data_IF_728491495562
#
_entry.id   IF_728491495562
#
_cell.length_a   1.000
_cell.length_b   1.000
_cell.length_c   1.000
_cell.angle_alpha   90.00
_cell.angle_beta   90.00
_cell.angle_gamma   90.00
#
_symmetry.space_group_name_H-M   'P 1'
#
loop_
_entity.id
_entity.type
_entity.pdbx_description
1 polymer ?
#
# COMPACT_ATOMS: atom_id res chain seq x y z
N UNK A 1 -22.70 -13.47 -7.79
CA UNK A 1 -22.08 -12.22 -7.24
C UNK A 1 -22.52 -11.40 -8.42
N UNK A 2 -22.76 -10.23 -8.42
CA UNK A 2 -22.64 -9.23 -9.68
C UNK A 2 -21.39 -8.37 -9.58
N UNK A 3 -20.89 -8.58 -10.51
CA UNK A 3 -19.49 -8.36 -10.93
C UNK A 3 -19.54 -7.35 -12.28
N UNK A 4 -18.97 -5.73 -11.93
CA UNK A 4 -19.09 -4.63 -12.75
C UNK A 4 -17.99 -5.30 -13.94
N UNK A 5 -18.13 -4.03 -15.20
CA UNK A 5 -17.77 -4.83 -16.63
C UNK A 5 -16.10 -3.81 -16.52
N UNK A 6 -15.90 -2.65 -15.70
CA UNK A 6 -14.98 -2.18 -15.28
C UNK A 6 -13.87 -3.02 -14.22
N UNK A 7 -13.88 -4.16 -14.15
CA UNK A 7 -12.81 -4.66 -13.13
C UNK A 7 -11.38 -4.81 -13.19
N UNK A 8 -10.54 -4.33 -12.63
CA UNK A 8 -9.46 -4.77 -12.81
C UNK A 8 -8.92 -6.19 -12.78
N UNK A 9 -7.58 -6.28 -13.27
CA UNK A 9 -7.35 -7.60 -13.35
C UNK A 9 -5.84 -8.01 -12.31
N UNK A 10 -5.55 -6.83 -11.27
CA UNK A 10 -5.04 -6.52 -10.22
C UNK A 10 -5.81 -6.61 -8.73
N UNK A 11 -5.70 -7.83 -8.23
CA UNK A 11 -6.63 -8.07 -7.28
C UNK A 11 -6.25 -8.19 -5.65
N UNK A 12 -6.67 -7.19 -4.48
CA UNK A 12 -6.24 -7.29 -3.67
C UNK A 12 -7.17 -8.45 -2.76
N UNK A 13 -6.31 -8.95 -1.82
CA UNK A 13 -6.59 -10.33 -0.89
C UNK A 13 -6.16 -10.04 0.44
N UNK A 14 -7.11 -10.08 1.11
CA UNK A 14 -6.95 -10.08 3.31
C UNK A 14 -7.87 -11.46 3.69
N UNK A 15 -7.13 -12.84 4.47
CA UNK A 15 -7.24 -13.60 5.19
C UNK A 15 -7.16 -13.50 6.71
N UNK A 16 -7.55 -12.80 7.32
CA UNK A 16 -7.29 -13.04 8.54
C UNK A 16 -8.48 -12.95 9.60
N UNK A 17 -8.00 -13.09 10.89
CA UNK A 17 -8.72 -13.02 12.39
C UNK A 17 -9.21 -11.54 12.37
N UNK A 18 -10.70 -11.30 12.76
CA UNK A 18 -11.14 -9.95 13.22
C UNK A 18 -11.43 -9.87 14.66
N UNK A 19 -11.36 -9.13 15.60
CA UNK A 19 -11.63 -8.29 16.49
C UNK A 19 -12.92 -8.81 17.24
N UNK A 20 -13.15 -10.15 16.86
CA UNK A 20 -14.80 -10.50 17.56
C UNK A 20 -14.52 -12.02 17.79
N UNK A 21 -14.75 -12.54 19.11
CA UNK A 21 -15.08 -13.59 19.50
C UNK A 21 -16.20 -14.41 19.21
N UNK A 22 -16.48 -15.83 18.76
CA UNK A 22 -17.71 -16.46 18.65
C UNK A 22 -18.19 -16.64 20.08
N UNK A 23 -19.29 -17.41 19.71
CA UNK A 23 -19.82 -18.10 21.08
C UNK A 23 -18.81 -19.23 21.33
N UNK A 24 -18.05 -20.06 20.24
CA UNK A 24 -17.17 -20.83 21.17
C UNK A 24 -15.86 -20.50 21.98
N UNK A 25 -15.86 -19.16 21.91
CA UNK A 25 -14.64 -17.99 22.02
C UNK A 25 -13.61 -17.87 21.37
N UNK A 26 -13.89 -18.48 20.24
CA UNK A 26 -12.47 -18.36 18.50
C UNK A 26 -12.84 -17.30 18.41
N UNK A 27 -11.44 -16.63 17.74
CA UNK A 27 -11.46 -15.17 16.86
C UNK A 27 -12.58 -15.92 15.33
N UNK A 28 -13.12 -14.51 15.07
CA UNK A 28 -13.93 -14.23 13.39
C UNK A 28 -12.85 -14.32 12.83
N UNK A 29 -12.68 -15.34 11.70
CA UNK A 29 -12.48 -15.33 10.64
C UNK A 29 -12.81 -14.96 9.20
N UNK A 30 -12.47 -14.04 8.28
CA UNK A 30 -13.18 -13.49 7.60
C UNK A 30 -11.82 -13.73 6.29
N UNK A 31 -12.05 -14.04 5.11
CA UNK A 31 -11.71 -14.06 3.60
C UNK A 31 -12.21 -12.89 2.80
N UNK A 32 -11.29 -11.74 2.68
CA UNK A 32 -11.76 -10.45 1.78
C UNK A 32 -11.06 -10.13 0.67
N UNK A 33 -11.82 -10.15 -0.79
CA UNK A 33 -11.10 -10.22 -1.71
C UNK A 33 -11.53 -8.89 -2.64
N UNK A 34 -11.37 -7.99 -3.01
CA UNK A 34 -11.83 -7.09 -3.84
C UNK A 34 -10.77 -6.82 -5.10
N UNK A 35 -10.90 -6.02 -6.15
CA UNK A 35 -10.00 -5.48 -6.96
C UNK A 35 -9.51 -3.97 -7.10
N UNK A 36 -8.49 -3.95 -7.66
CA UNK A 36 -7.76 -2.26 -7.31
C UNK A 36 -8.17 -1.05 -7.62
N UNK A 37 -9.43 -1.50 -8.08
CA UNK A 37 -10.41 -0.27 -8.89
C UNK A 37 -11.64 -0.07 -7.22
N UNK A 38 -11.59 -0.99 -6.51
CA UNK A 38 -13.06 -1.38 -5.55
C UNK A 38 -14.10 -1.71 -6.07
N UNK A 39 -14.36 -2.03 -7.15
CA UNK A 39 -15.53 -2.35 -8.41
C UNK A 39 -16.44 -3.65 -7.52
N UNK A 40 -15.79 -4.43 -6.83
CA UNK A 40 -16.49 -5.68 -6.61
C UNK A 40 -15.88 -5.95 -5.23
N UNK A 41 -16.64 -6.40 -3.86
CA UNK A 41 -16.10 -7.01 -2.56
C UNK A 41 -16.84 -7.87 -2.09
N UNK A 42 -15.60 -8.66 -2.19
CA UNK A 42 -16.00 -10.47 -1.58
C UNK A 42 -15.84 -10.83 -0.31
N UNK A 43 -16.83 -10.81 0.79
CA UNK A 43 -16.51 -11.49 1.89
C UNK A 43 -17.22 -12.85 2.11
N UNK A 44 -16.46 -13.56 2.97
CA UNK A 44 -16.73 -15.41 3.35
C UNK A 44 -16.32 -15.40 4.67
N UNK A 45 -16.69 -16.05 5.60
CA UNK A 45 -16.42 -15.87 7.45
C UNK A 45 -15.98 -17.47 6.81
N UNK A 46 -14.72 -17.88 7.72
CA UNK A 46 -14.72 -19.16 7.42
C UNK A 46 -13.89 -19.55 8.92
N UNK A 47 -14.70 -20.77 9.20
CA UNK A 47 -14.44 -21.83 10.69
C UNK A 47 -12.79 -21.84 10.66
N UNK A 48 -12.58 -22.01 12.05
CA UNK A 48 -11.38 -21.70 12.52
C UNK A 48 -10.64 -22.98 12.27
N UNK A 49 -11.33 -24.36 12.27
CA UNK A 49 -10.59 -25.52 11.59
C UNK A 49 -10.27 -25.77 10.06
N UNK A 50 -11.14 -24.73 9.05
CA UNK A 50 -10.65 -24.44 7.97
C UNK A 50 -9.88 -23.29 7.68
N UNK A 51 -9.12 -22.57 8.28
CA UNK A 51 -8.22 -21.12 7.99
C UNK A 51 -6.71 -22.34 7.68
N UNK A 52 -6.63 -22.59 6.07
CA UNK A 52 -5.65 -23.26 5.56
C UNK A 52 -5.32 -23.02 4.14
N UNK A 53 -4.38 -22.95 3.64
CA UNK A 53 -4.21 -22.75 2.07
C UNK A 53 -5.01 -23.58 1.52
N UNK A 54 -5.33 -24.81 1.23
CA UNK A 54 -6.47 -25.47 0.99
C UNK A 54 -7.67 -24.83 0.63
N UNK A 55 -8.37 -24.29 2.44
CA UNK A 55 -9.70 -23.74 2.05
C UNK A 55 -9.53 -22.66 1.14
N UNK A 56 -8.39 -21.67 1.62
CA UNK A 56 -8.32 -20.34 0.77
C UNK A 56 -8.13 -20.58 -0.84
N UNK A 57 -7.21 -21.38 -1.45
CA UNK A 57 -7.20 -21.72 -2.78
C UNK A 57 -8.53 -21.89 -3.34
N UNK A 58 -9.62 -22.83 -2.84
CA UNK A 58 -10.75 -23.14 -2.72
C UNK A 58 -11.48 -21.78 -3.24
N UNK A 59 -11.58 -20.79 -2.06
CA UNK A 59 -11.97 -19.74 -2.36
C UNK A 59 -11.53 -18.79 -3.18
N UNK A 60 -10.50 -18.86 -3.48
CA UNK A 60 -10.09 -18.20 -4.69
C UNK A 60 -10.60 -18.09 -5.92
N UNK A 61 -10.38 -19.44 -6.04
CA UNK A 61 -10.78 -20.45 -7.51
C UNK A 61 -12.09 -19.85 -7.97
N UNK A 62 -13.21 -20.02 -6.30
CA UNK A 62 -14.68 -20.22 -6.57
C UNK A 62 -15.18 -18.46 -6.63
N UNK A 63 -14.39 -17.58 -6.82
CA UNK A 63 -14.40 -16.38 -6.81
C UNK A 63 -14.06 -16.03 -8.77
N UNK A 64 -12.47 -16.37 -9.09
CA UNK A 64 -11.82 -16.48 -10.04
C UNK A 64 -12.81 -17.13 -11.29
N UNK A 65 -13.70 -18.05 -10.48
CA UNK A 65 -14.61 -18.54 -11.83
C UNK A 65 -15.41 -18.03 -12.12
N UNK A 66 -15.85 -17.23 -11.02
CA UNK A 66 -17.50 -16.56 -11.36
C UNK A 66 -17.37 -14.87 -11.70
N UNK A 67 -15.89 -14.22 -11.86
CA UNK A 67 -15.73 -12.78 -12.29
C UNK A 67 -15.47 -13.11 -13.80
N UNK A 68 -15.65 -12.10 -14.38
CA UNK A 68 -15.92 -11.89 -15.78
C UNK A 68 -14.17 -11.39 -16.30
N UNK A 69 -13.63 -11.24 -15.68
CA UNK A 69 -12.02 -10.58 -15.63
C UNK A 69 -11.13 -11.49 -14.55
N UNK A 70 -10.31 -12.32 -15.35
CA UNK A 70 -9.25 -13.26 -13.91
C UNK A 70 -8.12 -12.51 -13.59
N UNK A 71 -7.89 -12.54 -12.22
CA UNK A 71 -6.89 -11.35 -11.72
C UNK A 71 -5.05 -11.93 -12.74
N UNK A 72 -4.01 -10.73 -12.86
CA UNK A 72 -3.27 -11.60 -13.52
C UNK A 72 -2.22 -11.16 -12.32
N UNK A 73 -2.68 -10.77 -11.24
CA UNK A 73 -2.06 -10.20 -10.14
C UNK A 73 -3.04 -10.26 -8.89
N UNK A 74 -2.23 -11.16 -7.38
CA UNK A 74 -3.48 -10.83 -6.55
C UNK A 74 -2.12 -10.26 -4.88
N UNK A 75 -2.62 -9.44 -4.54
CA UNK A 75 -2.06 -8.09 -3.80
C UNK A 75 -2.44 -8.78 -2.58
N UNK A 76 -1.66 -8.76 -1.36
CA UNK A 76 -1.95 -9.00 0.18
C UNK A 76 -0.66 -8.62 1.23
N UNK A 77 -1.46 -7.97 2.43
CA UNK A 77 -0.50 -7.12 3.02
C UNK A 77 -0.29 -7.84 4.32
N UNK A 78 -0.35 -9.27 5.25
CA UNK A 78 -0.28 -9.65 5.95
C UNK A 78 1.20 -10.60 5.92
N UNK A 79 2.00 -9.85 7.04
CA UNK A 79 3.41 -10.97 6.98
C UNK A 79 2.93 -12.23 7.76
N UNK A 80 2.35 -12.08 8.72
CA UNK A 80 1.83 -13.62 9.32
C UNK A 80 1.02 -14.48 8.53
N UNK A 81 0.57 -13.91 7.21
CA UNK A 81 -0.20 -14.68 6.33
C UNK A 81 0.51 -15.22 4.97
N UNK A 82 2.01 -14.47 5.01
CA UNK A 82 2.65 -14.18 4.17
C UNK A 82 2.73 -16.44 3.13
N UNK A 83 3.21 -17.42 3.87
CA UNK A 83 3.35 -18.59 3.65
C UNK A 83 2.20 -19.26 3.40
N UNK A 84 0.68 -18.74 4.26
CA UNK A 84 -0.45 -19.19 4.10
C UNK A 84 -0.98 -19.23 2.53
N UNK A 85 -1.03 -17.77 2.31
CA UNK A 85 -1.52 -17.28 1.21
C UNK A 85 -0.44 -17.64 -0.28
N UNK A 86 0.94 -17.52 0.09
CA UNK A 86 1.81 -17.87 -1.37
C UNK A 86 1.62 -19.24 -1.44
N UNK A 87 1.23 -19.94 -0.53
CA UNK A 87 1.28 -21.72 -0.81
C UNK A 87 -0.44 -21.84 -1.95
N UNK A 88 -1.68 -21.34 -0.95
CA UNK A 88 -2.87 -20.71 -1.42
C UNK A 88 -2.78 -20.71 -2.83
N UNK A 89 -2.24 -20.07 -3.54
CA UNK A 89 -2.27 -18.77 -4.87
C UNK A 89 -1.05 -19.79 -5.89
N UNK A 90 -0.10 -20.48 -5.24
CA UNK A 90 1.10 -21.37 -6.03
C UNK A 90 -0.16 -22.11 -6.83
N UNK A 91 0.89 -21.96 -7.81
CA UNK A 91 0.03 -22.95 -9.25
C UNK A 91 -1.53 -22.02 -10.11
N UNK A 92 -1.92 -21.05 -9.09
CA UNK A 92 -3.01 -20.29 -10.07
C UNK A 92 -1.91 -19.33 -10.75
N UNK A 93 -2.31 -19.32 -12.31
CA UNK A 93 -1.99 -18.31 -12.78
C UNK A 93 -1.83 -17.04 -12.50
N UNK A 94 -1.42 -16.49 -11.82
CA UNK A 94 -1.31 -15.22 -10.88
C UNK A 94 0.17 -15.12 -10.56
N UNK A 95 0.64 -13.36 -10.91
CA UNK A 95 1.40 -13.01 -9.66
C UNK A 95 0.68 -13.31 -8.52
N UNK A 96 1.86 -13.19 -7.45
CA UNK A 96 1.64 -12.98 -5.86
C UNK A 96 2.34 -12.08 -5.13
N UNK A 97 1.88 -10.93 -4.63
CA UNK A 97 2.64 -9.70 -4.64
C UNK A 97 2.39 -9.56 -2.84
N UNK A 98 2.91 -9.74 -2.34
CA UNK A 98 3.35 -9.19 -0.75
C UNK A 98 3.22 -7.55 -1.01
N UNK A 99 2.42 -6.74 -0.74
CA UNK A 99 2.40 -5.37 -0.61
C UNK A 99 1.63 -4.61 0.07
N UNK A 100 2.31 -3.66 0.56
CA UNK A 100 1.48 -2.44 1.28
C UNK A 100 0.05 -1.59 0.55
N UNK A 101 0.39 -2.27 -0.95
CA UNK A 101 -0.42 -0.55 -1.86
C UNK A 101 -1.83 -2.06 -2.29
N UNK A 102 -2.71 -2.40 -0.98
CA UNK A 102 -4.27 -2.61 -1.41
C UNK A 102 -4.93 -1.52 -0.54
N UNK A 103 -4.90 -0.60 -1.25
CA UNK A 103 -5.87 0.41 -0.71
C UNK A 103 -7.61 0.44 -0.30
N UNK A 104 -8.10 -0.32 -1.51
CA UNK A 104 -9.28 -0.50 -1.85
C UNK A 104 -9.73 -1.15 -0.55
N UNK A 105 -8.80 -2.84 -0.21
CA UNK A 105 -8.84 -3.17 0.50
C UNK A 105 -9.05 -2.56 2.36
N UNK A 106 -8.04 -1.73 2.34
CA UNK A 106 -7.90 -1.07 3.58
C UNK A 106 -8.89 -0.25 3.92
N UNK A 107 -9.36 0.60 2.69
CA UNK A 107 -10.62 1.57 3.36
C UNK A 107 -11.78 0.55 3.76
N UNK A 108 -12.23 -0.08 3.05
CA UNK A 108 -12.90 -1.22 3.43
C UNK A 108 -13.06 -2.25 4.99
N UNK A 109 -11.39 -2.23 5.26
CA UNK A 109 -11.48 -3.05 6.16
C UNK A 109 -11.34 -1.93 7.49
N UNK A 110 -11.09 -0.74 7.28
CA UNK A 110 -11.33 0.64 8.14
C UNK A 110 -13.31 0.92 8.23
N UNK A 111 -14.12 0.53 7.17
CA UNK A 111 -15.20 0.39 7.04
C UNK A 111 -15.84 -0.79 8.34
N UNK A 112 -15.49 -1.75 8.50
CA UNK A 112 -16.00 -2.67 8.86
C UNK A 112 -15.19 -2.37 10.42
N UNK A 113 -14.18 -2.14 10.61
CA UNK A 113 -13.78 -1.84 12.00
C UNK A 113 -14.39 -0.37 12.97
N UNK A 114 -14.86 0.27 11.99
CA UNK A 114 -15.51 1.53 12.26
C UNK A 114 -16.88 1.03 12.67
N UNK A 115 -18.12 0.44 12.11
CA UNK A 115 -19.06 0.68 11.59
C UNK A 115 -20.00 -1.23 11.81
N UNK A 116 -19.36 -2.25 11.60
CA UNK A 116 -19.82 -3.15 11.50
C UNK A 116 -19.19 -3.79 12.53
N UNK A 117 -17.60 -4.34 12.76
CA UNK A 117 -17.46 -5.66 13.92
C UNK A 117 -17.60 -4.87 15.57
N UNK A 118 -18.17 -3.57 15.71
CA UNK A 118 -18.48 -3.33 17.12
C UNK A 118 -20.06 -3.85 16.87
N UNK A 119 -20.90 -3.95 16.51
CA UNK A 119 -22.25 -4.16 16.35
C UNK A 119 -21.92 -5.75 16.63
N UNK A 120 -21.26 -6.40 16.40
CA UNK A 120 -21.18 -8.15 17.15
C UNK A 120 -21.41 -8.24 18.62
N UNK A 121 -22.09 -9.15 19.29
CA UNK A 121 -22.02 -9.34 20.89
C UNK A 121 -20.57 -9.87 20.96
N UNK A 122 -20.09 -10.33 20.09
CA UNK A 122 -17.93 -10.60 20.96
C UNK A 122 -17.32 -9.65 20.62
N UNK A 123 -17.50 -8.62 20.03
CA UNK A 123 -16.35 -7.50 19.94
C UNK A 123 -15.83 -7.28 20.96
N UNK A 124 -14.37 -7.22 20.87
CA UNK A 124 -13.56 -7.27 22.28
C UNK A 124 -12.10 -6.08 21.32
N UNK A 125 -11.87 -4.86 21.94
CA UNK A 125 -10.99 -4.01 21.27
C UNK A 125 -9.56 -4.47 21.40
N UNK A 126 -9.36 -4.96 22.57
CA UNK A 126 -8.30 -5.38 23.23
C UNK A 126 -7.58 -6.94 22.10
N UNK A 127 -8.11 -7.12 21.22
CA UNK A 127 -7.91 -7.75 20.43
C UNK A 127 -6.74 -7.31 19.12
N UNK A 128 -8.04 -5.77 18.67
CA UNK A 128 -6.96 -5.15 17.57
C UNK A 128 -5.58 -5.08 17.89
N UNK A 129 -5.14 -4.88 19.52
CA UNK A 129 -4.01 -4.26 19.80
C UNK A 129 -2.74 -5.25 19.80
N UNK A 130 -3.49 -6.77 20.02
CA UNK A 130 -2.17 -8.00 19.91
C UNK A 130 -1.39 -8.12 18.32
N UNK A 131 -2.32 -7.54 17.55
CA UNK A 131 -1.91 -7.60 15.85
C UNK A 131 -0.92 -6.60 15.47
N UNK A 132 -1.13 -5.93 16.08
CA UNK A 132 0.24 -4.44 15.71
C UNK A 132 1.74 -5.15 15.91
N UNK A 133 1.90 -5.90 17.33
CA UNK A 133 2.55 -6.11 17.76
C UNK A 133 4.04 -7.16 17.32
N UNK A 134 3.98 -7.78 15.84
CA UNK A 134 4.43 -8.33 15.56
C UNK A 134 4.82 -8.08 14.24
N UNK A 135 5.05 -6.74 14.03
CA UNK A 135 5.73 -6.24 12.78
C UNK A 135 7.68 -7.01 12.82
N UNK A 136 8.02 -7.39 12.00
CA UNK A 136 9.58 -8.16 12.20
C UNK A 136 9.85 -6.90 11.39
N UNK A 137 10.26 -5.59 12.29
CA UNK A 137 11.22 -4.46 11.87
C UNK A 137 12.74 -4.69 11.44
N UNK A 138 12.45 -4.98 10.03
CA UNK A 138 14.20 -5.48 9.57
C UNK A 138 14.86 -4.19 9.59
N UNK A 139 16.52 -4.38 9.62
CA UNK A 139 17.38 -3.37 9.35
C UNK A 139 16.81 -2.32 8.13
N UNK A 140 16.55 -1.41 8.02
CA UNK A 140 16.41 -0.62 6.23
C UNK A 140 18.30 -1.02 5.38
N UNK A 141 17.67 -1.67 4.25
CA UNK A 141 18.65 -1.98 3.27
C UNK A 141 19.01 -0.31 2.70
N UNK A 142 20.43 -0.14 2.27
CA UNK A 142 21.08 0.72 1.43
C UNK A 142 20.14 0.62 -0.14
N UNK A 143 19.91 1.56 -0.55
CA UNK A 143 19.83 1.40 -2.09
C UNK A 143 20.93 0.93 -2.78
N UNK A 144 21.11 0.73 -3.77
CA UNK A 144 22.11 0.21 -4.95
C UNK A 144 22.48 1.36 -5.18
N UNK A 145 24.08 1.52 -5.39
CA UNK A 145 24.86 2.40 -5.69
C UNK A 145 24.67 3.18 -7.15
N UNK A 146 23.95 2.52 -7.81
CA UNK A 146 23.36 2.89 -9.41
C UNK A 146 22.52 3.45 -9.27
N UNK A 147 21.38 3.83 -7.63
CA UNK A 147 20.09 3.99 -7.51
C UNK A 147 20.47 5.61 -6.58
N UNK A 148 21.52 5.46 -6.13
CA UNK A 148 21.98 6.62 -5.22
C UNK A 148 21.59 8.16 -5.69
N UNK A 149 20.67 9.09 -5.46
CA UNK A 149 20.67 9.95 -5.79
C UNK A 149 21.82 10.91 -5.40
N UNK A 150 22.41 12.42 -6.46
CA UNK A 150 23.24 13.30 -5.81
C UNK A 150 22.16 13.96 -4.67
N UNK A 151 21.08 14.54 -4.99
CA UNK A 151 20.21 15.54 -3.73
C UNK A 151 19.08 14.96 -4.07
N UNK A 152 18.47 15.75 -2.95
CA UNK A 152 16.72 15.60 -2.92
C UNK A 152 16.12 17.10 -2.62
N UNK A 153 14.95 17.29 -2.74
CA UNK A 153 14.35 18.20 -2.06
C UNK A 153 13.26 17.66 -1.96
N UNK A 154 12.86 18.16 -0.38
CA UNK A 154 11.01 18.73 -0.34
C UNK A 154 10.03 19.11 -1.02
N UNK A 155 9.44 18.81 -1.34
CA UNK A 155 8.84 19.56 -2.46
C UNK A 155 6.95 19.70 -2.41
N UNK A 156 6.23 20.28 -2.83
CA UNK A 156 4.85 19.82 -2.77
C UNK A 156 3.91 20.49 -4.07
N UNK A 157 3.18 19.89 -4.03
CA UNK A 157 1.97 19.79 -5.20
C UNK A 157 0.49 20.25 -4.81
N UNK A 158 0.03 20.98 -5.69
CA UNK A 158 -1.73 21.29 -4.96
C UNK A 158 -1.90 20.11 -5.53
N UNK A 159 -3.17 20.03 -4.20
CA UNK A 159 -3.94 18.69 -5.04
C UNK A 159 -4.74 18.48 -5.86
N UNK A 160 -5.10 19.63 -6.57
CA UNK A 160 -5.64 20.16 -7.56
C UNK A 160 -5.38 19.69 -8.48
N UNK A 161 -4.08 19.35 -9.21
CA UNK A 161 -2.95 18.96 -10.21
C UNK A 161 -4.06 17.80 -10.08
N UNK A 162 -4.17 16.51 -9.03
CA UNK A 162 -4.40 15.52 -9.19
C UNK A 162 -5.72 15.38 -9.77
N UNK A 163 -6.52 16.00 -9.38
CA UNK A 163 -8.32 15.94 -9.54
C UNK A 163 -8.23 16.60 -10.71
N UNK A 164 -7.78 17.39 -11.55
CA UNK A 164 -8.28 18.01 -12.90
C UNK A 164 -7.13 16.87 -13.66
N UNK A 165 -6.65 16.24 -13.49
CA UNK A 165 -5.49 15.18 -14.31
C UNK A 165 -4.71 15.86 -14.85
N UNK A 166 -4.01 16.58 -14.49
CA UNK A 166 -2.62 17.44 -14.92
C UNK A 166 -1.51 16.41 -14.74
N UNK A 167 -1.91 15.83 -13.35
CA UNK A 167 -0.86 14.68 -13.19
C UNK A 167 -1.87 13.25 -13.16
N UNK A 168 -1.51 12.51 -13.63
CA UNK A 168 -2.13 10.91 -15.09
C UNK A 168 -1.06 10.41 -15.04
N UNK A 169 -1.70 8.86 -15.74
CA UNK A 169 -1.13 7.90 -15.67
C UNK A 169 -0.67 7.80 -17.17
N UNK A 170 -1.19 8.74 -17.96
CA UNK A 170 -0.76 8.71 -18.69
C UNK A 170 0.61 9.89 -19.75
N UNK A 171 0.54 10.72 -18.45
CA UNK A 171 1.88 12.01 -18.75
C UNK A 171 2.57 11.90 -17.49
N UNK A 172 2.80 10.42 -16.89
CA UNK A 172 4.04 9.80 -16.00
C UNK A 172 4.66 8.66 -16.95
N UNK A 173 6.19 8.85 -17.02
CA UNK A 173 6.86 8.15 -18.04
C UNK A 173 7.15 6.99 -17.40
N UNK A 174 7.00 6.99 -16.28
CA UNK A 174 7.70 5.79 -15.09
C UNK A 174 7.04 5.93 -13.58
N UNK A 175 6.24 5.09 -13.28
CA UNK A 175 5.57 5.82 -11.85
C UNK A 175 4.43 4.37 -12.12
N UNK A 176 3.54 5.51 -10.74
CA UNK A 176 2.15 4.12 -10.88
C UNK A 176 1.52 5.51 -9.52
N UNK A 177 0.08 5.81 -9.71
CA UNK A 177 -0.98 6.91 -8.98
C UNK A 177 -1.48 5.79 -7.71
N UNK A 178 -1.66 5.68 -6.86
CA UNK A 178 -3.02 5.37 -6.03
C UNK A 178 -4.02 6.05 -6.16
N UNK A 179 -5.20 5.53 -5.84
CA UNK A 179 -6.53 5.87 -6.10
C UNK A 179 -6.47 7.08 -5.20
N UNK A 180 -7.21 7.92 -6.02
CA UNK A 180 -7.30 9.65 -5.19
C UNK A 180 -8.45 10.17 -4.46
N UNK A 181 -9.37 8.84 -4.64
CA UNK A 181 -11.32 9.20 -4.12
C UNK A 181 -11.19 9.88 -2.95
N UNK A 182 -10.11 9.22 -1.45
CA UNK A 182 -10.52 9.95 -0.61
C UNK A 182 -9.04 10.78 -0.05
N UNK A 183 -8.36 11.38 -1.40
CA UNK A 183 -7.59 12.16 -1.75
C UNK A 183 -8.52 13.88 -1.12
N UNK A 184 -8.01 14.63 -0.08
CA UNK A 184 -8.71 16.07 0.05
C UNK A 184 -8.54 16.88 -1.24
N UNK A 185 -9.68 17.63 -1.85
CA UNK A 185 -9.44 18.18 -3.13
C UNK A 185 -9.36 19.87 -3.39
N UNK A 186 -8.83 20.08 -1.57
CA UNK A 186 -7.72 21.03 -1.39
C UNK A 186 -6.39 21.06 -0.81
N UNK A 187 -5.64 21.70 -0.87
CA UNK A 187 -4.32 22.03 0.04
C UNK A 187 -3.40 21.22 -0.71
N UNK A 188 -2.25 20.68 -0.11
CA UNK A 188 -1.00 20.60 -0.72
C UNK A 188 -0.79 18.72 -0.55
N UNK A 189 -0.27 18.23 -1.16
CA UNK A 189 0.24 17.06 -1.19
C UNK A 189 1.90 17.32 -1.48
N UNK A 190 2.60 16.87 -0.41
CA UNK A 190 3.70 16.82 0.14
C UNK A 190 4.57 15.76 -0.69
N UNK A 191 6.14 15.71 -0.93
CA UNK A 191 6.47 15.03 -1.70
C UNK A 191 8.10 15.19 -1.59
N UNK A 192 8.93 14.14 -2.31
CA UNK A 192 10.30 14.52 -2.23
C UNK A 192 10.60 13.93 -4.39
N UNK A 193 11.34 15.31 -4.14
CA UNK A 193 12.21 14.61 -5.53
C UNK A 193 13.61 14.29 -5.30
N UNK A 194 13.85 13.64 -6.13
CA UNK A 194 15.54 12.67 -5.90
C UNK A 194 15.53 13.76 -7.36
N UNK A 195 17.00 13.94 -7.66
CA UNK A 195 18.13 14.57 -8.68
C UNK A 195 19.01 13.29 -8.69
N UNK A 196 19.54 12.91 -10.02
CA UNK A 196 20.34 12.12 -9.90
C UNK A 196 20.68 12.14 -12.27
N UNK A 197 21.93 12.43 -12.02
CA UNK A 197 21.96 12.11 -13.47
C UNK A 197 21.85 11.08 -13.74
N UNK A 198 21.69 9.85 -13.33
CA UNK A 198 21.12 8.65 -13.71
C UNK A 198 19.70 8.64 -13.71
N UNK A 199 18.48 9.86 -13.59
CA UNK A 199 17.54 9.38 -13.16
C UNK A 199 16.55 8.49 -13.97
N UNK A 200 16.96 8.18 -15.42
CA UNK A 200 16.11 7.10 -16.01
C UNK A 200 16.63 5.59 -15.55
N UNK A 201 17.47 5.53 -14.99
CA UNK A 201 17.90 4.25 -14.50
C UNK A 201 17.47 3.97 -13.43
N UNK A 202 17.23 5.17 -11.81
CA UNK A 202 16.75 5.10 -10.85
C UNK A 202 15.48 4.99 -10.86
N UNK A 203 14.67 5.72 -12.14
CA UNK A 203 13.34 5.41 -12.18
C UNK A 203 12.72 4.11 -12.34
N UNK A 204 13.42 3.66 -13.56
CA UNK A 204 13.28 2.29 -14.21
C UNK A 204 13.46 1.40 -13.03
N UNK A 205 14.36 1.64 -12.07
CA UNK A 205 14.73 0.25 -10.88
C UNK A 205 13.64 0.73 -10.13
N UNK A 206 13.50 1.97 -9.21
CA UNK A 206 12.35 2.30 -8.66
C UNK A 206 10.51 1.32 -8.80
N UNK A 207 10.75 1.41 -10.37
CA UNK A 207 9.13 0.94 -10.99
C UNK A 207 9.71 -0.66 -11.21
N UNK A 208 10.38 -1.04 -10.55
CA UNK A 208 9.92 -2.72 -10.37
C UNK A 208 9.81 -2.76 -8.96
N UNK A 209 9.88 -1.61 -7.84
CA UNK A 209 9.67 -1.49 -6.50
C UNK A 209 7.83 -1.72 -6.22
N UNK A 210 7.85 -2.79 -5.47
CA UNK A 210 6.10 -2.79 -4.89
C UNK A 210 6.07 -1.48 -3.76
N UNK A 211 5.97 0.20 -4.28
CA UNK A 211 6.45 1.31 -3.53
C UNK A 211 5.50 1.33 -2.60
N UNK A 212 5.49 1.69 -1.20
CA UNK A 212 4.06 1.62 -0.07
C UNK A 212 4.30 3.14 0.15
N UNK A 213 4.74 3.43 0.94
CA UNK A 213 5.33 5.26 1.49
C UNK A 213 6.84 5.74 1.59
N UNK A 214 6.99 6.47 1.48
CA UNK A 214 7.86 7.72 2.35
C UNK A 214 8.03 7.59 3.53
N UNK A 215 8.90 8.21 4.31
CA UNK A 215 9.10 7.94 5.32
C UNK A 215 10.35 8.79 6.13
N UNK A 216 10.37 10.22 6.09
CA UNK A 216 11.47 10.96 6.92
C UNK A 216 11.40 10.66 8.83
N UNK A 217 12.57 9.70 8.86
CA UNK A 217 12.81 9.38 9.98
C UNK A 217 13.64 10.27 11.00
N UNK A 218 13.27 11.45 11.68
CA UNK A 218 13.80 12.27 12.31
C UNK A 218 14.60 11.60 14.12
N UNK A 219 14.60 10.45 14.21
CA UNK A 219 15.24 9.87 15.02
C UNK A 219 16.54 9.18 14.62
N UNK A 220 16.12 8.69 13.56
CA UNK A 220 17.79 7.90 12.97
C UNK A 220 18.49 8.63 11.82
N UNK A 221 17.68 9.95 11.65
CA UNK A 221 18.25 11.21 10.64
C UNK A 221 18.44 10.35 8.93
N UNK A 222 17.14 9.59 8.44
CA UNK A 222 17.54 8.81 7.45
C UNK A 222 15.79 9.21 6.78
N UNK A 223 15.91 9.34 5.34
CA UNK A 223 14.69 9.45 4.44
C UNK A 223 14.37 8.00 4.18
N UNK A 224 13.65 7.79 4.28
CA UNK A 224 13.00 5.68 4.15
C UNK A 224 12.00 5.77 3.21
N UNK A 225 12.19 4.55 2.23
CA UNK A 225 11.25 4.18 1.35
C UNK A 225 10.84 2.86 1.76
N UNK A 226 9.75 2.57 1.71
CA UNK A 226 9.39 1.56 2.68
C UNK A 226 8.31 0.98 1.03
N UNK A 227 8.91 -0.82 0.80
CA UNK A 227 8.02 -1.03 0.11
C UNK A 227 7.67 -2.53 0.18
N UNK A 228 7.07 -3.19 -0.38
CA UNK A 228 6.06 -4.65 -0.25
C UNK A 228 5.46 -4.90 1.21
N UNK A 229 5.81 -5.69 2.25
CA UNK A 229 4.86 -6.20 3.42
C UNK A 229 6.32 -5.50 4.63
N UNK A 230 7.73 -5.80 4.52
CA UNK A 230 8.58 -5.58 5.19
C UNK A 230 9.78 -5.37 4.88
N UNK A 231 10.21 -4.71 3.85
CA UNK A 231 11.42 -3.91 3.15
C UNK A 231 11.26 -2.35 3.46
N UNK A 232 12.51 -2.23 3.51
CA UNK A 232 12.66 -0.63 3.91
C UNK A 232 14.17 -0.16 3.48
N UNK A 233 13.99 0.72 2.69
CA UNK A 233 15.22 0.92 1.97
C UNK A 233 16.21 2.52 2.43
N UNK A 234 16.92 3.08 2.53
CA UNK A 234 17.58 4.39 3.04
C UNK A 234 17.38 4.97 1.68
N UNK A 235 16.99 5.60 1.24
CA UNK A 235 17.20 7.00 0.31
C UNK A 235 18.13 7.88 0.40
N UNK A 236 18.37 8.51 1.32
CA UNK A 236 19.01 9.61 1.57
C UNK A 236 19.27 10.07 3.18
N UNK A 237 20.32 10.08 3.91
CA UNK A 237 20.30 11.20 5.08
C UNK A 237 19.85 12.07 5.40
N UNK A 238 19.02 12.50 6.34
CA UNK A 238 18.76 13.53 6.40
C UNK A 238 19.39 14.74 7.04
N UNK A 239 19.90 15.50 6.80
CA UNK A 239 21.14 16.61 7.42
C UNK A 239 20.35 17.82 8.13
N UNK A 240 21.12 18.07 9.23
CA UNK A 240 19.78 19.35 10.19
C UNK A 240 19.46 20.56 9.83
N UNK A 241 20.39 21.02 9.00
CA UNK A 241 19.37 22.05 7.31
C UNK A 241 18.03 21.58 6.74
N UNK A 242 17.51 20.01 7.09
CA UNK A 242 16.05 19.83 6.71
C UNK A 242 15.34 19.40 7.34
N UNK A 243 16.02 19.31 8.68
CA UNK A 243 15.11 18.84 9.80
C UNK A 243 13.71 19.43 9.43
N UNK A 244 13.90 20.79 9.44
CA UNK A 244 12.50 21.41 9.36
C UNK A 244 11.87 21.23 8.10
N UNK A 245 12.17 21.11 7.15
CA UNK A 245 11.68 20.59 5.68
C UNK A 245 11.07 18.80 6.11
N UNK A 246 11.73 17.96 6.38
CA UNK A 246 11.55 16.78 6.96
C UNK A 246 10.02 16.75 7.98
N UNK A 247 9.79 17.46 8.69
CA UNK A 247 8.94 17.99 9.84
C UNK A 247 7.75 18.82 9.24
N UNK A 248 7.69 19.40 7.95
CA UNK A 248 6.83 19.52 7.00
C UNK A 248 6.03 18.64 6.62
N UNK A 249 7.20 18.11 5.99
CA UNK A 249 6.59 16.30 4.94
C UNK A 249 5.71 15.40 5.81
N UNK A 250 6.33 15.19 7.02
CA UNK A 250 5.03 14.31 7.94
C UNK A 250 4.03 15.23 8.40
N UNK A 251 3.94 16.12 8.52
CA UNK A 251 3.09 16.55 9.18
C UNK A 251 1.75 17.06 7.81
N UNK A 252 2.71 17.29 6.76
CA UNK A 252 1.68 17.69 5.32
C UNK A 252 1.24 16.10 5.31
N UNK A 253 1.77 15.31 5.35
CA UNK A 253 1.56 13.59 4.88
C UNK A 253 0.01 13.58 5.48
N UNK A 254 0.08 13.86 7.20
CA UNK A 254 -0.90 13.35 8.28
C UNK A 254 -2.13 14.71 7.96
N UNK A 255 -1.66 15.68 7.13
CA UNK A 255 -3.21 16.37 6.92
C UNK A 255 -3.88 16.09 5.23
N UNK A 256 -2.77 15.53 4.68
CA UNK A 256 -2.87 14.84 3.34
C UNK A 256 -3.86 13.21 3.25
N UNK A 257 -4.39 12.82 4.29
CA UNK A 257 -4.80 11.83 4.78
C UNK A 257 -4.00 10.86 4.42
N UNK A 258 -2.11 10.89 4.30
CA UNK A 258 -1.31 9.64 4.13
C UNK A 258 -0.96 10.38 2.95
N UNK A 259 -1.53 10.79 2.01
CA UNK A 259 -1.36 11.07 0.70
C UNK A 259 0.30 11.68 0.33
N UNK A 260 1.00 11.55 -0.48
CA UNK A 260 2.40 12.18 -0.61
C UNK A 260 2.68 11.39 -1.86
N UNK A 261 4.00 12.02 -2.76
CA UNK A 261 4.95 11.55 -3.56
C UNK A 261 5.96 11.72 -3.63
N UNK A 262 6.27 10.37 -4.45
CA UNK A 262 7.99 10.47 -4.57
C UNK A 262 8.09 10.70 -6.57
N UNK A 263 9.04 11.59 -6.89
CA UNK A 263 9.38 11.97 -8.06
C UNK A 263 11.01 11.89 -8.38
N UNK A 264 11.53 11.50 -9.74
CA UNK A 264 12.76 11.65 -9.95
C UNK A 264 13.19 12.36 -11.73
N UNK A 265 14.01 13.45 -10.94
CA UNK A 265 14.59 14.51 -12.13
C UNK A 265 16.23 14.12 -12.31
N UNK A 266 16.39 14.31 -13.70
CA UNK A 266 17.84 14.74 -13.80
C UNK A 266 18.67 15.96 -13.18
N UNK A 267 18.12 16.88 -12.70
CA UNK A 267 18.34 18.06 -12.11
C UNK A 267 17.09 18.59 -11.36
N UNK A 268 17.51 19.57 -10.59
CA UNK A 268 16.79 20.75 -10.30
C UNK A 268 15.62 21.16 -11.35
N UNK A 269 16.61 22.08 -12.29
CA UNK A 269 16.35 22.55 -13.49
C UNK A 269 15.61 22.44 -14.63
N UNK A 270 15.83 20.21 -14.11
CA UNK A 270 14.64 19.87 -15.81
C UNK A 270 13.26 20.06 -15.69
N UNK A 271 12.74 20.05 -16.65
CA UNK A 271 11.33 19.96 -16.64
C UNK A 271 10.87 18.90 -16.99
N UNK A 272 11.79 17.67 -17.66
CA UNK A 272 11.02 16.81 -17.22
C UNK A 272 11.05 15.89 -16.19
N UNK A 273 10.06 14.91 -15.61
CA UNK A 273 10.50 13.74 -14.46
C UNK A 273 10.11 12.46 -15.15
N UNK A 274 11.06 11.96 -15.22
CA UNK A 274 11.52 11.01 -15.32
C UNK A 274 10.77 9.39 -14.64
N UNK A 275 10.28 9.94 -13.38
CA UNK A 275 9.39 8.86 -12.77
C UNK A 275 8.59 9.98 -11.57
N UNK A 276 7.38 8.95 -11.50
CA UNK A 276 6.39 9.35 -10.97
C UNK A 276 5.25 8.80 -9.81
N UNK A 277 5.53 9.00 -8.67
CA UNK A 277 4.86 7.85 -7.25
C UNK A 277 3.94 8.34 -6.41
N UNK A 278 2.45 8.48 -6.99
CA UNK A 278 1.60 9.15 -5.87
C UNK A 278 1.30 7.48 -5.11
N UNK A 279 1.55 8.02 -3.76
CA UNK A 279 1.38 7.13 -2.16
C UNK A 279 0.80 7.42 -1.12
N UNK A 280 0.16 6.25 -0.92
CA UNK A 280 -0.97 6.90 0.28
C UNK A 280 -0.44 5.88 1.66
N UNK A 281 0.41 6.03 2.82
CA UNK A 281 0.41 5.69 4.06
C UNK A 281 -0.74 5.48 4.77
N UNK A 282 -0.93 4.23 4.95
CA UNK A 282 -2.36 4.44 5.91
C UNK A 282 -2.27 4.10 7.48
N UNK A 283 -2.43 4.52 8.56
CA UNK A 283 -2.48 4.12 9.36
C UNK A 283 -2.04 2.49 10.35
N UNK A 284 -0.96 2.29 10.35
CA UNK A 284 -1.24 0.90 10.52
C UNK A 284 -1.72 -0.02 11.72
N UNK A 285 -3.26 0.91 12.38
CA UNK A 285 -4.07 0.19 13.26
C UNK A 285 -4.95 -0.65 13.12
N UNK A 286 -4.62 -1.07 11.54
CA UNK A 286 -5.71 -2.02 10.88
C UNK A 286 -5.29 -3.61 11.12
#
# INVERSE_FOLDING_TARGET
MIFPENMSEEWELDCYSRPVLLEDGKKLWEVMITDANGSFRYLKTVPNNLVNSRNLRKIVEEVMEEAPVRPTSIRFFRNQMLNMISIALNNLDVEVKPSRRVHNLYEWLSERERDVYPSFDGYNKQLRQQTILDYDIRQPDRLPDVCKAESYAFVALPAEVFHNGEVNEDNIKRGRLCPINEMPKEGWIHGITLFSRRSEAVAAWMNGLEMAHLQANLLSRELMLNTDISTQYIVAPLMDAQKREAQIFEKGKTASLGFHFLSVQSDPDAEDVEGFWLMREFDTLL
#
